data_IF_206841933016
#
_entry.id   IF_206841933016
#
_cell.length_a   1.000
_cell.length_b   1.000
_cell.length_c   1.000
_cell.angle_alpha   90.00
_cell.angle_beta   90.00
_cell.angle_gamma   90.00
#
_symmetry.space_group_name_H-M   'P 1'
#
loop_
_entity.id
_entity.type
_entity.pdbx_description
1 polymer ?
#
# COMPACT_ATOMS: atom_id res chain seq x y z
N UNK A 1 11.78 -7.10 -7.47
CA UNK A 1 12.26 -8.13 -6.11
C UNK A 1 11.62 -6.90 -5.31
N UNK A 2 10.72 -7.47 -4.54
CA UNK A 2 10.06 -6.78 -3.56
C UNK A 2 11.17 -6.42 -2.42
N UNK A 3 11.49 -5.42 -1.90
CA UNK A 3 12.16 -4.79 -0.43
C UNK A 3 11.25 -4.69 0.51
N UNK A 4 12.03 -4.27 1.89
CA UNK A 4 11.11 -4.75 2.92
C UNK A 4 10.09 -3.56 3.14
N UNK A 5 10.83 -2.33 2.67
CA UNK A 5 9.46 -1.07 2.79
C UNK A 5 7.98 -1.97 1.35
N UNK A 6 8.33 -2.43 0.36
CA UNK A 6 7.60 -2.78 -0.27
C UNK A 6 6.57 -3.76 0.46
N UNK A 7 6.77 -4.78 1.25
CA UNK A 7 5.97 -5.98 1.88
C UNK A 7 5.32 -5.08 3.18
N UNK A 8 6.11 -4.21 3.71
CA UNK A 8 5.26 -3.19 4.95
C UNK A 8 4.39 -2.82 4.47
N UNK A 9 4.26 -1.78 3.26
CA UNK A 9 3.54 -1.10 2.64
C UNK A 9 2.31 -2.15 1.60
N UNK A 10 2.90 -3.31 1.60
CA UNK A 10 1.02 -4.18 1.02
C UNK A 10 0.37 -4.67 2.38
N UNK A 11 1.21 -4.86 3.27
CA UNK A 11 0.87 -5.69 4.88
C UNK A 11 -0.20 -4.15 5.02
N UNK A 12 0.21 -3.01 5.35
CA UNK A 12 -0.52 -2.08 5.64
C UNK A 12 -1.85 -1.86 5.07
N UNK A 13 -1.68 -1.91 3.59
CA UNK A 13 -2.70 -1.54 2.43
C UNK A 13 -3.75 -2.66 2.74
N UNK A 14 -3.05 -4.09 2.79
CA UNK A 14 -4.13 -5.40 2.78
C UNK A 14 -4.83 -5.13 4.49
N UNK A 15 -3.93 -4.67 5.11
CA UNK A 15 -5.34 -4.71 6.51
C UNK A 15 -6.22 -3.37 6.11
N UNK A 16 -5.91 -1.94 5.82
CA UNK A 16 -6.72 -1.20 5.53
C UNK A 16 -6.40 -0.53 4.54
N UNK A 17 -7.29 -0.61 3.12
CA UNK A 17 -7.02 -0.43 1.48
C UNK A 17 -6.87 1.61 1.70
N UNK A 18 -8.14 2.32 2.72
CA UNK A 18 -8.10 3.68 2.57
C UNK A 18 -6.80 4.29 3.50
N UNK A 19 -5.62 3.75 3.79
CA UNK A 19 -4.99 4.71 4.28
C UNK A 19 -4.18 5.36 3.33
N UNK A 20 -4.54 7.02 3.99
CA UNK A 20 -3.34 7.53 2.86
C UNK A 20 -2.18 7.72 2.30
N UNK A 21 -1.75 7.94 1.68
CA UNK A 21 0.14 7.96 1.33
C UNK A 21 0.59 8.68 2.52
N UNK A 22 0.28 10.11 3.12
CA UNK A 22 0.53 10.54 4.28
C UNK A 22 0.81 9.42 5.68
N UNK A 23 -0.53 8.93 5.90
CA UNK A 23 -0.73 7.47 7.18
C UNK A 23 0.18 6.60 6.78
N UNK A 24 0.44 6.41 5.54
CA UNK A 24 1.83 5.20 5.71
C UNK A 24 2.67 5.77 5.55
N UNK A 25 3.19 6.91 5.24
CA UNK A 25 4.59 7.48 5.32
C UNK A 25 5.05 7.86 6.60
N UNK A 26 3.51 8.14 7.39
CA UNK A 26 4.38 8.37 9.40
C UNK A 26 4.22 7.03 9.66
N UNK A 27 3.66 5.94 9.24
CA UNK A 27 3.57 4.11 9.92
C UNK A 27 5.19 3.45 9.66
N UNK A 28 5.35 3.95 8.58
CA UNK A 28 7.02 3.69 7.87
C UNK A 28 7.95 4.57 7.96
N UNK A 29 7.86 5.57 8.71
CA UNK A 29 9.22 6.73 9.33
C UNK A 29 9.88 7.35 7.92
N UNK A 30 8.72 7.30 7.09
CA UNK A 30 9.43 7.40 5.27
C UNK A 30 8.81 9.38 5.12
N UNK A 31 9.19 9.65 4.04
CA UNK A 31 8.44 10.39 3.57
C UNK A 31 7.47 10.22 2.57
N UNK A 32 6.68 10.79 2.27
CA UNK A 32 5.66 10.67 1.20
C UNK A 32 5.74 10.53 -0.04
N UNK A 33 6.82 11.31 -0.34
CA UNK A 33 6.83 11.18 -2.12
C UNK A 33 8.14 9.54 -2.39
N UNK A 34 8.75 8.90 -1.51
CA UNK A 34 9.15 7.72 -2.10
C UNK A 34 7.74 6.44 -2.09
N UNK A 35 7.27 6.91 -0.66
CA UNK A 35 5.88 5.85 -0.72
C UNK A 35 4.66 5.96 -1.54
N UNK A 36 4.73 7.17 -2.23
CA UNK A 36 3.71 7.27 -3.39
C UNK A 36 4.31 6.30 -4.70
N UNK A 37 5.60 6.82 -5.11
CA UNK A 37 6.30 6.26 -5.69
C UNK A 37 6.72 4.73 -5.74
N UNK A 38 6.46 4.25 -4.85
CA UNK A 38 6.27 2.62 -4.23
C UNK A 38 5.30 1.76 -4.50
N UNK A 39 4.11 2.98 -4.31
CA UNK A 39 2.69 1.81 -4.33
C UNK A 39 2.30 2.31 -6.25
N UNK A 40 2.40 3.28 -7.02
CA UNK A 40 2.90 3.41 -8.42
C UNK A 40 3.22 2.18 -8.71
N UNK A 41 4.49 1.82 -8.72
CA UNK A 41 5.29 0.87 -9.13
C UNK A 41 4.37 -0.57 -8.96
N UNK A 42 4.02 -1.03 -7.50
CA UNK A 42 3.71 -1.96 -7.19
C UNK A 42 2.37 -2.14 -8.02
N UNK A 43 1.36 -0.92 -8.42
CA UNK A 43 0.48 -1.07 -8.71
C UNK A 43 0.72 -1.19 -10.21
N UNK A 44 1.82 -0.60 -11.05
CA UNK A 44 2.12 -0.66 -12.51
C UNK A 44 2.75 -2.27 -12.95
N UNK A 45 3.63 -2.52 -11.92
CA UNK A 45 3.82 -4.27 -11.97
C UNK A 45 2.99 -5.23 -11.89
N UNK A 46 1.75 -4.98 -11.26
CA UNK A 46 0.41 -5.97 -11.02
C UNK A 46 0.41 -6.46 -9.77
N UNK A 47 1.62 -6.08 -8.89
CA UNK A 47 1.99 -6.77 -7.50
C UNK A 47 0.41 -6.16 -6.91
N UNK A 48 0.20 -4.84 -6.79
CA UNK A 48 -1.21 -4.57 -6.65
C UNK A 48 -2.28 -4.76 -7.49
N UNK A 49 -2.58 -6.13 -7.55
CA UNK A 49 -3.69 -6.22 -8.30
C UNK A 49 -5.15 -5.43 -9.16
N UNK A 50 -5.66 -4.96 -7.63
CA UNK A 50 -6.54 -3.70 -7.33
C UNK A 50 -7.00 -3.75 -5.82
N UNK A 51 -8.13 -2.86 -5.37
CA UNK A 51 -8.38 -2.61 -4.29
C UNK A 51 -10.08 -2.96 -4.51
N UNK A 52 -10.54 -3.47 -3.52
CA UNK A 52 -11.80 -4.10 -3.31
C UNK A 52 -12.58 -4.01 -1.76
N UNK A 53 -13.64 -3.58 -2.05
CA UNK A 53 -15.11 -3.86 -0.77
C UNK A 53 -15.18 -5.01 -0.37
N UNK A 54 -14.71 -5.56 1.14
CA UNK A 54 -15.58 -6.77 1.57
C UNK A 54 -16.63 -6.53 2.05
N UNK A 55 -17.61 -7.03 1.84
CA UNK A 55 -18.92 -7.09 1.83
C UNK A 55 -19.92 -8.38 2.54
N UNK A 56 -20.53 -8.04 3.53
CA UNK A 56 -20.99 -8.87 4.67
C UNK A 56 -22.54 -9.70 3.40
N UNK A 57 -22.36 -10.74 2.96
CA UNK A 57 -23.21 -11.84 2.18
C UNK A 57 -24.59 -11.46 3.23
N UNK A 58 -24.71 -11.05 4.49
CA UNK A 58 -26.37 -10.94 5.55
C UNK A 58 -26.61 -10.11 5.15
#
# INVERSE_FOLDING_TARGET
MLDSTDQQILQLLQQNAKLTIKELAEMLNLTTSPVFERIKRLEKDGVISGYVALVNPE
#
